data_IF_161254049378
#
_entry.id   IF_161254049378
#
_cell.length_a   1.000
_cell.length_b   1.000
_cell.length_c   1.000
_cell.angle_alpha   90.00
_cell.angle_beta   90.00
_cell.angle_gamma   90.00
#
_symmetry.space_group_name_H-M   'P 1'
#
loop_
_entity.id
_entity.type
_entity.pdbx_description
1 polymer ?
#
# COMPACT_ATOMS: atom_id res chain seq x y z
N UNK A 1 0.52 10.39 18.71
CA UNK A 1 -0.33 10.56 18.40
C UNK A 1 -0.19 9.50 16.87
N UNK A 2 -1.07 8.56 17.13
CA UNK A 2 -0.53 7.50 15.73
C UNK A 2 -1.58 7.80 14.68
N UNK A 3 -0.97 7.24 13.52
CA UNK A 3 -1.25 7.38 12.18
C UNK A 3 -1.26 6.01 11.68
N UNK A 4 -2.57 5.98 10.73
CA UNK A 4 -2.90 4.73 10.16
C UNK A 4 -3.43 4.77 8.72
N UNK A 5 -3.27 3.68 8.21
CA UNK A 5 -3.39 3.56 6.65
C UNK A 5 -5.13 3.30 6.74
N UNK A 6 -5.63 4.01 6.20
CA UNK A 6 -7.19 3.92 6.22
C UNK A 6 -7.45 3.15 5.13
N UNK A 7 -6.70 2.61 3.93
CA UNK A 7 -7.40 1.35 3.08
C UNK A 7 -6.60 -0.08 4.03
N UNK A 8 -5.41 -0.28 4.36
CA UNK A 8 -4.95 -1.43 5.26
C UNK A 8 -6.31 -1.50 6.29
N UNK A 9 -7.24 -0.34 7.09
CA UNK A 9 -7.81 -0.85 8.31
C UNK A 9 -9.32 -0.76 7.54
N UNK A 10 -9.40 -1.05 6.26
CA UNK A 10 -10.74 -0.82 5.43
C UNK A 10 -11.79 0.30 6.18
N UNK A 11 -11.33 1.43 6.46
CA UNK A 11 -12.01 2.59 6.48
C UNK A 11 -12.11 2.95 4.90
N UNK A 12 -11.00 3.07 4.21
CA UNK A 12 -11.42 3.49 2.03
C UNK A 12 -11.32 2.31 1.55
N UNK A 13 -12.14 2.16 0.44
CA UNK A 13 -11.68 1.45 -0.49
C UNK A 13 -11.43 2.19 -1.94
N UNK A 14 -10.35 1.69 -2.42
CA UNK A 14 -9.87 1.81 -3.84
C UNK A 14 -10.34 1.12 -4.92
N UNK A 15 -11.14 1.80 -5.62
CA UNK A 15 -11.86 0.81 -7.25
C UNK A 15 -10.99 1.34 -8.41
N UNK A 16 -10.20 0.73 -8.60
CA UNK A 16 -9.42 1.87 -9.96
C UNK A 16 -9.40 0.43 -11.09
N UNK A 17 -9.64 1.03 -12.08
CA UNK A 17 -9.36 0.08 -13.60
C UNK A 17 -8.01 -0.08 -14.16
N UNK A 18 -7.78 -0.82 -14.19
CA UNK A 18 -6.17 -1.34 -15.43
C UNK A 18 -6.15 -0.19 -16.41
N UNK A 19 -5.33 0.75 -16.51
CA UNK A 19 -4.98 1.59 -17.98
C UNK A 19 -4.40 0.71 -19.17
N UNK A 20 -4.33 -0.73 -19.02
CA UNK A 20 -4.20 -1.36 -20.38
C UNK A 20 -5.22 -2.10 -20.78
N UNK A 21 -6.20 -2.67 -19.62
CA UNK A 21 -7.31 -3.42 -20.43
C UNK A 21 -8.79 -3.27 -20.03
N UNK A 22 -8.29 -2.41 -18.93
CA UNK A 22 -9.81 -2.01 -18.45
C UNK A 22 -10.08 -2.73 -17.35
N UNK A 23 -9.68 -4.26 -16.63
CA UNK A 23 -10.15 -4.66 -15.82
C UNK A 23 -9.76 -4.27 -14.51
N UNK A 24 -10.74 -4.41 -13.60
CA UNK A 24 -10.57 -4.04 -12.15
C UNK A 24 -9.01 -4.73 -11.54
N UNK A 25 -8.55 -3.25 -10.98
CA UNK A 25 -7.07 -3.57 -10.24
C UNK A 25 -7.23 -4.05 -9.21
N UNK A 26 -6.51 -5.09 -8.23
CA UNK A 26 -6.59 -6.10 -7.12
C UNK A 26 -5.66 -5.13 -6.09
N UNK A 27 -5.73 -4.69 -4.68
CA UNK A 27 -4.96 -4.37 -3.83
C UNK A 27 -4.13 -5.56 -3.40
N UNK A 28 -2.44 -5.64 -3.67
CA UNK A 28 -1.68 -6.64 -2.97
C UNK A 28 -0.97 -6.31 -2.07
N UNK A 29 -1.65 -5.35 -1.17
CA UNK A 29 -1.05 -4.81 0.26
C UNK A 29 0.31 -4.00 -0.08
N UNK A 30 0.88 -3.47 1.38
CA UNK A 30 2.12 -2.63 1.40
C UNK A 30 2.93 -3.21 0.36
N UNK A 31 3.79 -2.33 -0.09
CA UNK A 31 4.88 -2.36 -0.70
C UNK A 31 6.50 -2.97 -0.06
N UNK A 32 6.11 -1.95 1.40
CA UNK A 32 7.04 -2.61 2.46
C UNK A 32 7.04 -3.56 3.09
N UNK A 33 6.03 -4.87 2.80
CA UNK A 33 5.47 -5.90 3.37
C UNK A 33 6.84 -6.97 2.03
N UNK A 34 6.63 -6.56 1.12
CA UNK A 34 7.72 -7.41 0.38
C UNK A 34 9.20 -6.98 0.53
N UNK A 35 10.08 -5.82 1.30
CA UNK A 35 10.84 -5.77 1.80
C UNK A 35 11.68 -6.08 2.95
N UNK A 36 10.32 -6.26 3.71
CA UNK A 36 10.93 -6.84 5.13
C UNK A 36 11.02 -7.99 5.04
N UNK A 37 12.61 -8.35 5.63
CA UNK A 37 12.41 -9.58 6.81
C UNK A 37 11.21 -10.36 7.85
N UNK A 38 10.63 -10.55 7.56
CA UNK A 38 9.54 -10.90 8.42
C UNK A 38 10.20 -10.52 10.09
N UNK A 39 10.22 -9.72 10.64
CA UNK A 39 10.45 -9.30 11.61
C UNK A 39 9.49 -8.73 12.63
N UNK A 40 8.45 -9.47 13.50
CA UNK A 40 7.58 -8.51 13.90
C UNK A 40 8.24 -7.55 15.08
N UNK A 41 9.33 -7.39 15.38
CA UNK A 41 9.62 -6.72 16.84
C UNK A 41 10.55 -5.54 15.49
N UNK A 42 10.48 -5.48 14.54
CA UNK A 42 11.17 -4.47 14.08
C UNK A 42 10.20 -3.34 13.55
N UNK A 43 10.22 -2.38 14.78
CA UNK A 43 9.87 -0.67 14.69
C UNK A 43 9.55 -0.23 13.12
N UNK A 44 8.36 -0.18 12.88
CA UNK A 44 8.09 -0.24 10.94
C UNK A 44 8.62 1.28 10.91
N UNK A 45 8.78 2.32 11.68
CA UNK A 45 9.80 3.66 11.80
C UNK A 45 11.17 3.18 11.65
N UNK A 46 11.79 2.22 11.53
CA UNK A 46 13.23 1.98 10.93
C UNK A 46 13.62 1.55 10.25
N UNK A 47 12.36 0.69 9.09
CA UNK A 47 12.77 0.53 7.83
C UNK A 47 11.94 1.41 6.60
N UNK A 48 10.93 2.76 7.37
CA UNK A 48 10.77 3.82 6.38
C UNK A 48 12.50 4.26 5.83
N UNK A 49 13.29 3.67 4.86
CA UNK A 49 13.98 4.05 3.52
C UNK A 49 13.44 4.78 2.76
N UNK A 50 13.57 6.54 3.09
CA UNK A 50 12.52 7.20 2.52
C UNK A 50 11.36 7.45 2.10
N UNK A 51 10.81 6.81 2.36
CA UNK A 51 9.37 7.22 2.57
C UNK A 51 9.09 8.21 3.47
N UNK A 52 7.89 9.44 2.67
CA UNK A 52 7.28 10.13 3.27
C UNK A 52 6.79 9.75 4.77
N UNK A 53 7.03 10.77 5.75
CA UNK A 53 6.41 10.85 6.64
C UNK A 53 5.02 10.73 6.85
N UNK A 54 3.99 9.44 7.64
CA UNK A 54 2.85 9.62 7.23
C UNK A 54 2.29 8.93 6.05
N UNK A 55 2.82 8.90 5.24
CA UNK A 55 2.35 7.89 3.93
C UNK A 55 2.81 5.98 3.96
N UNK A 56 1.70 5.40 2.97
CA UNK A 56 1.52 4.04 3.07
C UNK A 56 1.57 3.52 1.46
N UNK A 57 2.40 3.46 0.81
CA UNK A 57 2.89 2.91 -0.23
C UNK A 57 1.90 1.31 -0.83
N UNK A 58 1.04 1.63 -1.37
CA UNK A 58 0.16 0.12 -1.84
C UNK A 58 0.22 0.14 -3.07
N UNK A 59 0.81 -1.82 -3.52
CA UNK A 59 0.83 -1.99 -5.18
C UNK A 59 -0.26 -2.45 -5.08
N UNK A 60 -1.09 -2.21 -6.35
CA UNK A 60 -2.26 -2.70 -6.77
C UNK A 60 -1.18 -3.23 -8.64
N UNK A 61 -2.04 -4.56 -8.50
CA UNK A 61 -2.27 -5.52 -9.80
C UNK A 61 -3.14 -5.88 -10.33
N UNK A 62 -3.19 -5.79 -12.26
CA UNK A 62 -4.27 -6.26 -12.95
C UNK A 62 -4.07 -7.94 -12.68
N UNK A 63 -5.06 -8.83 -12.66
CA UNK A 63 -4.80 -9.91 -12.65
C UNK A 63 -4.85 -10.04 -14.21
N UNK A 64 -5.77 -9.50 -14.84
CA UNK A 64 -5.79 -10.51 -16.60
C UNK A 64 -4.43 -10.15 -17.32
N UNK A 65 -3.81 -8.77 -17.45
CA UNK A 65 -2.56 -8.53 -17.86
C UNK A 65 -1.64 -8.34 -17.13
N UNK A 66 -1.00 -8.47 -15.64
CA UNK A 66 -0.17 -8.01 -15.23
C UNK A 66 0.63 -6.64 -15.38
N UNK A 67 -0.39 -5.67 -15.57
CA UNK A 67 0.10 -4.21 -14.82
C UNK A 67 -0.23 -4.23 -13.47
N UNK A 68 0.69 -3.61 -13.18
CA UNK A 68 0.99 -3.18 -11.67
C UNK A 68 1.17 -1.62 -11.51
N UNK A 69 0.94 -1.04 -10.87
CA UNK A 69 1.00 0.61 -10.12
C UNK A 69 1.13 0.57 -8.68
N UNK A 70 2.04 1.19 -8.26
CA UNK A 70 2.00 2.01 -6.64
C UNK A 70 1.28 3.25 -6.85
N UNK A 71 0.61 2.86 -5.07
CA UNK A 71 -0.71 3.96 -5.18
C UNK A 71 -0.02 4.46 -3.48
N UNK A 72 0.02 6.05 -3.14
CA UNK A 72 0.25 6.74 -2.12
C UNK A 72 -0.79 6.74 -1.25
N UNK A 73 -0.87 6.30 0.08
CA UNK A 73 -2.13 6.32 0.87
C UNK A 73 -2.05 7.64 2.00
N UNK A 74 -2.08 8.59 1.76
CA UNK A 74 -2.27 9.39 3.13
C UNK A 74 -2.54 8.82 4.47
N UNK A 75 -1.73 8.48 5.24
CA UNK A 75 -2.48 7.73 6.83
C UNK A 75 -3.21 9.15 7.16
N UNK A 76 -4.08 8.26 8.55
CA UNK A 76 -4.79 9.54 8.80
C UNK A 76 -4.57 9.45 10.31
N UNK A 77 -4.80 10.26 11.15
CA UNK A 77 -4.51 10.55 12.52
C UNK A 77 -5.86 9.56 13.29
N UNK A 78 -5.08 8.29 14.52
CA UNK A 78 -6.39 7.65 14.89
C UNK A 78 -6.53 7.82 16.33
#
# INVERSE_FOLDING_TARGET
MDFECPLCNALINVDENCPRCGSKMNDYGRVEDYFAPYNPYLDRDLVSMGEPEHQCIHLFACPDCGYDSRMVINQIPV
#
